data_IF_982369551443
#
_entry.id   IF_982369551443
#
_cell.length_a   1.000
_cell.length_b   1.000
_cell.length_c   1.000
_cell.angle_alpha   90.00
_cell.angle_beta   90.00
_cell.angle_gamma   90.00
#
_symmetry.space_group_name_H-M   'P 1'
#
loop_
_entity.id
_entity.type
_entity.pdbx_description
1 polymer ?
#
# COMPACT_ATOMS: atom_id res chain seq x y z
N UNK A 1 6.07 9.96 -7.64
CA UNK A 1 4.34 9.99 -7.04
C UNK A 1 3.74 9.13 -7.40
N UNK A 2 3.04 8.33 -6.46
CA UNK A 2 1.82 7.31 -6.97
C UNK A 2 0.95 8.16 -6.46
N UNK A 3 0.56 8.54 -5.73
CA UNK A 3 -0.49 9.65 -5.08
C UNK A 3 -0.49 10.74 -6.14
N UNK A 4 -1.55 10.71 -6.85
CA UNK A 4 -1.48 12.44 -7.87
C UNK A 4 -2.54 12.99 -7.31
N UNK A 5 -3.52 12.45 -6.70
CA UNK A 5 -4.76 14.11 -5.81
C UNK A 5 -4.44 14.57 -4.38
N UNK A 6 -3.10 13.67 -4.24
CA UNK A 6 -2.27 14.25 -2.59
C UNK A 6 -3.17 13.77 -1.47
N UNK A 7 -3.94 13.00 -1.44
CA UNK A 7 -4.62 12.70 -0.17
C UNK A 7 -4.30 11.29 0.32
N UNK A 8 -2.77 11.08 0.00
CA UNK A 8 -2.33 10.42 1.48
C UNK A 8 -2.53 8.96 1.20
N UNK A 9 -3.40 8.75 0.02
CA UNK A 9 -3.80 7.50 -0.20
C UNK A 9 -3.39 7.01 -1.64
N UNK A 10 -3.65 5.97 -1.96
CA UNK A 10 -3.23 5.44 -4.04
C UNK A 10 -4.35 3.99 -4.20
N UNK A 11 -4.99 5.43 -4.92
CA UNK A 11 -5.91 3.98 -5.88
C UNK A 11 -5.92 3.58 -6.89
N UNK A 12 -6.29 2.30 -7.42
CA UNK A 12 -6.00 1.52 -8.42
C UNK A 12 -6.12 2.19 -9.95
N UNK A 13 -6.64 3.50 -9.76
CA UNK A 13 -6.71 3.76 -10.76
C UNK A 13 -5.56 4.97 -11.10
N UNK A 14 -4.50 5.45 -10.32
CA UNK A 14 -3.69 6.21 -10.42
C UNK A 14 -2.57 5.28 -10.58
N UNK A 15 -2.82 4.19 -10.30
CA UNK A 15 -1.33 3.29 -10.66
C UNK A 15 -1.37 2.47 -11.45
N UNK A 16 -0.06 2.35 -12.36
CA UNK A 16 -0.06 1.61 -13.68
C UNK A 16 -0.06 0.02 -13.52
N UNK A 17 -0.78 -0.20 -14.77
CA UNK A 17 -0.91 -1.86 -14.36
C UNK A 17 -0.01 -2.57 -13.98
N UNK A 18 1.34 -2.39 -14.11
CA UNK A 18 2.43 -3.28 -13.89
C UNK A 18 2.43 -2.98 -12.34
N UNK A 19 1.58 -1.85 -11.55
CA UNK A 19 1.79 -1.97 -10.12
C UNK A 19 0.21 -2.49 -9.83
N UNK A 20 0.00 -2.30 -10.92
CA UNK A 20 -1.71 -3.14 -10.38
C UNK A 20 -2.15 -4.55 -9.39
N UNK A 21 -0.74 -5.40 -9.56
CA UNK A 21 -0.29 -6.56 -9.32
C UNK A 21 0.07 -6.57 -7.93
N UNK A 22 0.93 -5.78 -7.79
CA UNK A 22 1.53 -5.50 -6.58
C UNK A 22 0.77 -4.78 -5.26
N UNK A 23 -0.09 -3.94 -6.20
CA UNK A 23 -1.05 -2.97 -5.38
C UNK A 23 -2.29 -4.18 -4.60
N UNK A 24 -2.82 -5.12 -5.65
CA UNK A 24 -4.24 -6.35 -5.39
C UNK A 24 -2.96 -7.17 -4.04
N UNK A 25 -1.97 -7.45 -4.14
CA UNK A 25 -1.19 -7.40 -2.55
C UNK A 25 -1.04 -6.72 -1.75
N UNK A 26 -1.05 -6.04 -1.69
CA UNK A 26 -0.94 -4.89 -0.40
C UNK A 26 -2.21 -4.52 -0.17
N UNK A 27 -2.97 -4.30 -1.23
CA UNK A 27 -4.46 -3.91 -0.69
C UNK A 27 -5.26 -5.22 0.46
N UNK A 28 -5.00 -5.30 1.47
CA UNK A 28 -5.77 -6.27 2.13
C UNK A 28 -6.74 -6.48 2.53
N UNK A 29 -7.49 -4.98 2.83
CA UNK A 29 -8.89 -5.02 2.15
C UNK A 29 -9.99 -5.01 1.21
N UNK A 30 -9.12 -5.65 0.21
CA UNK A 30 -10.10 -5.42 -1.29
C UNK A 30 -10.16 -4.04 -1.37
N UNK A 31 -10.47 -2.91 -0.83
CA UNK A 31 -11.43 -2.18 -1.06
C UNK A 31 -10.94 -1.34 -2.41
N UNK A 32 -10.01 -1.52 -3.29
CA UNK A 32 -9.02 -1.12 -4.39
C UNK A 32 -8.28 0.36 -4.05
N UNK A 33 -7.87 0.96 -3.15
CA UNK A 33 -7.23 1.79 -2.44
C UNK A 33 -6.31 1.52 -1.13
N UNK A 34 -5.14 1.79 -1.70
CA UNK A 34 -4.41 1.38 -0.23
C UNK A 34 -3.73 2.59 0.42
N UNK A 35 -4.55 2.56 1.43
CA UNK A 35 -4.46 3.89 2.42
C UNK A 35 -2.85 3.90 3.21
N UNK A 36 -2.76 5.20 3.92
CA UNK A 36 -1.48 5.46 4.98
C UNK A 36 -1.66 4.16 6.15
N UNK A 37 -2.94 3.58 6.37
CA UNK A 37 -2.98 2.57 7.95
C UNK A 37 -2.32 1.38 7.03
N UNK A 38 -3.13 0.99 5.63
CA UNK A 38 -2.43 0.17 5.34
C UNK A 38 -1.08 -0.24 5.17
N UNK A 39 -0.90 0.65 4.46
CA UNK A 39 0.83 1.14 4.48
C UNK A 39 1.76 1.24 5.78
N UNK A 40 1.09 1.18 6.64
CA UNK A 40 1.79 1.82 7.92
C UNK A 40 1.80 0.66 8.74
N UNK A 41 0.67 -0.26 8.32
CA UNK A 41 0.43 -1.69 9.12
C UNK A 41 1.60 -2.73 8.45
N UNK A 42 2.08 -2.86 6.99
CA UNK A 42 2.57 -3.26 6.08
C UNK A 42 3.78 -2.83 6.73
N UNK A 43 4.58 -1.60 6.93
CA UNK A 43 5.61 -1.24 7.35
C UNK A 43 6.26 -1.29 8.86
N UNK A 44 4.67 -1.89 9.65
CA UNK A 44 5.20 -2.31 10.94
C UNK A 44 5.03 -3.70 11.27
N UNK A 45 4.56 -4.71 9.90
CA UNK A 45 4.94 -6.06 10.10
C UNK A 45 6.63 -6.33 9.10
N UNK A 46 6.88 -5.44 8.47
CA UNK A 46 7.95 -5.32 7.87
C UNK A 46 9.45 -5.55 9.01
N UNK A 47 8.79 -4.20 9.59
CA UNK A 47 9.67 -3.49 11.11
C UNK A 47 9.66 -4.90 11.97
N UNK A 48 8.93 -5.50 12.75
CA UNK A 48 8.51 -6.33 13.82
C UNK A 48 9.50 -7.33 12.96
N UNK A 49 9.71 -7.92 11.89
CA UNK A 49 10.86 -9.09 11.71
C UNK A 49 12.12 -8.72 12.20
N UNK A 50 12.58 -7.78 12.41
CA UNK A 50 13.94 -6.74 12.15
C UNK A 50 14.21 -6.84 14.25
N UNK A 51 13.18 -6.81 14.60
CA UNK A 51 13.02 -6.95 16.02
C UNK A 51 13.55 -8.32 17.18
N UNK A 52 13.51 -8.99 16.50
CA UNK A 52 13.44 -10.36 16.91
C UNK A 52 14.86 -11.03 16.75
N UNK A 53 15.78 -9.98 17.11
CA UNK A 53 17.58 -10.98 16.77
C UNK A 53 18.23 -10.64 18.34
#
# INVERSE_FOLDING_TARGET
RLDQNGDGRIDRDELPQRQRAMFDRLDANQNGQLDEAELQELGRLMRNRRESE
#
